data_IF_733110032841
#
_entry.id   IF_733110032841
#
_cell.length_a   1.000
_cell.length_b   1.000
_cell.length_c   1.000
_cell.angle_alpha   90.00
_cell.angle_beta   90.00
_cell.angle_gamma   90.00
#
_symmetry.space_group_name_H-M   'P 1'
#
loop_
_entity.id
_entity.type
_entity.pdbx_description
1 polymer ?
#
# COMPACT_ATOMS: atom_id res chain seq x y z
N UNK A 1 2.12 12.24 -17.51
CA UNK A 1 2.81 12.59 -18.38
C UNK A 1 3.96 13.15 -18.15
N UNK A 2 4.60 14.17 -16.94
CA UNK A 2 5.81 14.59 -16.88
C UNK A 2 6.88 13.41 -16.52
N UNK A 3 6.80 12.41 -15.97
CA UNK A 3 7.33 11.65 -15.45
C UNK A 3 7.68 10.09 -15.89
N UNK A 4 6.58 9.71 -17.07
CA UNK A 4 6.87 8.60 -17.43
C UNK A 4 7.73 8.03 -17.81
N UNK A 5 8.80 8.77 -18.34
CA UNK A 5 10.25 8.24 -18.90
C UNK A 5 10.99 7.69 -18.10
N UNK A 6 10.90 7.84 -16.48
CA UNK A 6 11.95 7.51 -15.18
C UNK A 6 11.82 6.29 -15.13
N UNK A 7 13.28 5.69 -14.87
CA UNK A 7 13.25 4.37 -14.83
C UNK A 7 13.11 3.87 -13.42
N UNK A 8 13.66 4.80 -12.54
CA UNK A 8 13.58 4.81 -10.90
C UNK A 8 12.05 4.70 -10.39
N UNK A 9 10.89 5.48 -10.88
CA UNK A 9 9.24 5.08 -11.11
C UNK A 9 9.07 3.66 -11.29
N UNK A 10 8.53 3.03 -10.49
CA UNK A 10 8.10 1.81 -10.97
C UNK A 10 6.92 1.41 -10.31
N UNK A 11 6.23 2.08 -10.02
CA UNK A 11 4.50 2.46 -9.26
C UNK A 11 4.02 4.11 -9.68
N UNK A 12 2.82 3.83 -9.92
CA UNK A 12 1.94 4.81 -9.92
C UNK A 12 0.94 4.65 -8.86
N UNK A 13 0.80 5.70 -8.02
CA UNK A 13 -0.39 5.87 -6.75
C UNK A 13 -1.04 6.53 -7.81
N UNK A 14 -2.69 6.69 -7.17
CA UNK A 14 -3.66 7.49 -7.72
C UNK A 14 -4.10 8.71 -6.52
N UNK A 15 -3.04 8.47 -5.18
CA UNK A 15 -2.81 9.43 -4.36
C UNK A 15 -3.57 9.10 -3.12
N UNK A 16 -4.03 9.67 -1.70
CA UNK A 16 -3.99 9.41 -0.59
C UNK A 16 -5.05 9.68 0.39
N UNK A 17 -5.81 8.75 0.93
CA UNK A 17 -7.40 8.81 1.62
C UNK A 17 -8.02 10.11 0.92
N UNK A 18 -8.32 9.74 -0.12
CA UNK A 18 -9.05 10.86 -1.05
C UNK A 18 -10.81 9.93 -1.34
N UNK A 19 -11.12 8.56 -0.34
CA UNK A 19 -12.33 7.75 -0.71
C UNK A 19 -12.18 6.85 -1.96
N UNK A 20 -13.12 5.78 -2.44
CA UNK A 20 -12.69 5.67 -3.36
C UNK A 20 -14.58 5.94 -4.37
N UNK A 21 -14.49 5.64 -5.81
CA UNK A 21 -15.43 5.84 -6.74
C UNK A 21 -14.80 6.01 -8.41
N UNK A 22 -15.69 6.73 -9.15
CA UNK A 22 -15.77 7.07 -10.27
C UNK A 22 -14.68 7.94 -10.83
N UNK A 23 -14.76 8.88 -10.07
CA UNK A 23 -13.56 9.29 -10.25
C UNK A 23 -11.76 8.54 -10.24
N UNK A 24 -11.68 7.23 -9.45
CA UNK A 24 -10.27 7.07 -9.14
C UNK A 24 -10.42 5.61 -10.04
N UNK A 25 -11.58 5.41 -10.24
CA UNK A 25 -12.04 4.27 -11.20
C UNK A 25 -11.55 4.60 -12.77
N UNK A 26 -12.04 6.13 -13.05
CA UNK A 26 -11.78 6.52 -14.58
C UNK A 26 -9.96 6.68 -14.40
N UNK A 27 -9.40 7.42 -13.91
CA UNK A 27 -8.07 7.45 -13.45
C UNK A 27 -7.48 6.12 -13.53
N UNK A 28 -7.25 5.56 -12.77
CA UNK A 28 -6.99 3.82 -12.97
C UNK A 28 -7.13 3.32 -14.56
N UNK A 29 -8.25 3.50 -14.63
CA UNK A 29 -8.50 2.82 -16.62
C UNK A 29 -7.75 3.34 -17.53
N UNK A 30 -7.72 4.83 -17.59
CA UNK A 30 -7.25 5.88 -18.05
C UNK A 30 -5.41 5.91 -17.93
N UNK A 31 -4.71 5.79 -17.03
CA UNK A 31 -3.59 5.03 -16.76
C UNK A 31 -2.72 3.52 -17.41
N UNK A 32 -4.06 2.45 -17.04
CA UNK A 32 -3.84 1.59 -17.72
C UNK A 32 -3.46 1.04 -19.19
N UNK A 33 -4.19 2.03 -19.96
CA UNK A 33 -4.49 2.11 -20.85
C UNK A 33 -3.03 3.37 -21.60
N UNK A 34 -2.39 4.34 -21.02
CA UNK A 34 -1.59 5.28 -20.65
C UNK A 34 -0.14 4.90 -20.91
N UNK A 35 0.03 4.06 -19.84
CA UNK A 35 0.97 3.23 -19.17
C UNK A 35 0.98 1.57 -19.11
N UNK A 36 0.84 0.88 -19.92
CA UNK A 36 1.28 -0.52 -19.72
C UNK A 36 2.08 -0.89 -18.79
N UNK A 37 3.55 -0.35 -18.96
CA UNK A 37 4.37 -0.87 -17.94
C UNK A 37 4.86 -0.54 -16.64
N UNK A 38 3.82 -0.12 -16.00
CA UNK A 38 3.77 -0.19 -14.52
C UNK A 38 2.66 -0.99 -13.93
N UNK A 39 2.69 -1.22 -12.71
CA UNK A 39 1.55 -1.13 -12.19
C UNK A 39 0.80 -0.18 -11.36
N UNK A 40 -0.33 0.21 -10.88
CA UNK A 40 -0.79 1.23 -10.26
C UNK A 40 -1.94 0.72 -9.15
N UNK A 41 -1.25 1.81 -8.36
CA UNK A 41 -1.37 1.47 -6.56
C UNK A 41 -2.35 2.24 -6.08
N UNK A 42 -3.70 1.91 -5.10
CA UNK A 42 -4.00 2.96 -4.17
C UNK A 42 -4.89 2.33 -3.42
N UNK A 43 -4.31 2.83 -1.94
CA UNK A 43 -4.77 2.29 -0.45
C UNK A 43 -6.70 2.20 -0.72
N UNK A 44 -7.22 3.43 -0.95
CA UNK A 44 -8.45 3.49 -0.76
C UNK A 44 -9.60 2.50 -1.76
N UNK A 45 -8.93 1.83 -2.57
CA UNK A 45 -9.17 1.00 -3.33
C UNK A 45 -9.77 -0.57 -2.65
N UNK A 46 -10.61 0.18 -1.77
CA UNK A 46 -11.38 -1.48 -0.99
C UNK A 46 -13.17 -0.24 -1.20
N UNK A 47 -13.58 -1.61 -0.96
CA UNK A 47 -15.25 -1.64 -0.89
C UNK A 47 -15.61 -0.90 0.34
N UNK A 48 -15.23 -1.52 1.95
CA UNK A 48 -14.98 -1.22 3.30
C UNK A 48 -15.12 0.52 3.28
N UNK A 49 -16.11 0.93 4.12
CA UNK A 49 -16.28 2.65 4.47
C UNK A 49 -14.94 3.12 5.34
N UNK A 50 -14.24 2.24 5.63
CA UNK A 50 -13.16 2.29 6.96
C UNK A 50 -12.39 1.32 6.77
N UNK A 51 -10.92 1.69 7.12
CA UNK A 51 -9.68 0.94 6.91
C UNK A 51 -9.89 0.05 8.14
N UNK A 52 -8.98 -0.98 8.64
CA UNK A 52 -9.13 -2.07 9.49
C UNK A 52 -7.38 -2.52 9.58
N UNK A 53 -6.66 -2.11 10.91
CA UNK A 53 -5.83 -2.10 11.20
C UNK A 53 -5.37 -4.46 11.32
N UNK A 54 -6.83 -4.99 11.76
CA UNK A 54 -6.91 -6.32 11.51
C UNK A 54 -7.42 -6.92 10.43
N UNK A 55 -8.62 -6.50 9.83
CA UNK A 55 -9.19 -7.27 8.96
C UNK A 55 -8.58 -6.78 7.65
N UNK A 56 -8.89 -7.79 7.02
CA UNK A 56 -8.20 -8.01 5.14
C UNK A 56 -9.63 -7.42 4.46
N UNK A 57 -9.28 -6.28 3.98
CA UNK A 57 -10.51 -5.39 3.00
C UNK A 57 -10.50 -6.53 1.59
N UNK A 58 -11.60 -5.48 1.02
CA UNK A 58 -12.35 -6.35 0.00
C UNK A 58 -11.51 -5.84 -0.94
N UNK A 59 -10.78 -5.79 -1.47
CA UNK A 59 -9.99 -4.92 -3.13
C UNK A 59 -11.32 -5.25 -3.82
N UNK A 60 -10.94 -3.33 -4.07
CA UNK A 60 -11.68 -3.31 -5.90
C UNK A 60 -10.87 -2.98 -7.11
N UNK A 61 -11.13 -3.07 -8.28
CA UNK A 61 -10.49 -3.66 -9.17
C UNK A 61 -9.81 -2.44 -9.57
N UNK A 62 -9.70 -1.11 -9.03
CA UNK A 62 -8.18 -0.13 -9.20
C UNK A 62 -7.29 0.41 -8.85
N UNK A 63 -7.19 -1.02 -8.64
CA UNK A 63 -5.38 -1.19 -7.96
C UNK A 63 -4.84 -2.72 -8.23
N UNK A 64 -3.68 -2.75 -8.53
CA UNK A 64 -3.07 -3.97 -9.18
C UNK A 64 -2.26 -4.48 -8.13
N UNK A 65 -1.77 -3.84 -6.61
CA UNK A 65 -1.61 -4.22 -5.34
C UNK A 65 -2.16 -3.45 -4.08
N UNK A 66 -2.21 -4.35 -3.38
CA UNK A 66 -2.54 -4.38 -2.02
C UNK A 66 -2.18 -3.49 -1.26
N UNK A 67 -2.45 -2.47 -0.70
CA UNK A 67 -1.60 -1.19 -0.28
C UNK A 67 -2.08 -1.05 1.29
N UNK A 68 -2.73 -1.58 2.32
CA UNK A 68 -3.03 -1.15 3.61
C UNK A 68 -2.16 0.27 4.25
N UNK A 69 -2.35 1.07 4.97
CA UNK A 69 -2.06 1.70 5.82
C UNK A 69 -2.26 1.02 7.04
N UNK A 70 -1.15 0.93 7.92
CA UNK A 70 -0.37 0.58 9.32
C UNK A 70 -1.74 -0.69 9.65
N UNK A 71 -1.13 -2.08 8.74
CA UNK A 71 -1.83 -3.58 9.36
C UNK A 71 -1.21 -3.61 9.94
N UNK A 72 -2.06 -4.72 11.20
CA UNK A 72 -0.76 -5.34 12.17
C UNK A 72 0.20 -6.48 11.83
N UNK A 73 0.96 -7.04 11.88
CA UNK A 73 1.48 -8.21 11.71
C UNK A 73 0.59 -9.35 11.39
N UNK A 74 -0.43 -9.33 12.65
CA UNK A 74 -1.67 -10.39 12.63
C UNK A 74 -2.39 -10.28 10.84
N UNK A 75 -2.94 -9.45 10.32
CA UNK A 75 -3.39 -8.24 9.74
C UNK A 75 -2.53 -9.52 8.23
N UNK A 76 -0.89 -9.38 8.03
CA UNK A 76 -0.54 -9.40 7.09
C UNK A 76 0.07 -10.97 7.04
N UNK A 77 -0.34 -12.09 8.51
CA UNK A 77 -0.42 -13.05 8.68
C UNK A 77 -2.05 -13.53 8.12
N UNK A 78 -2.72 -13.51 8.13
CA UNK A 78 -4.32 -13.27 7.56
C UNK A 78 -4.17 -13.30 6.30
N UNK A 79 -3.50 -12.19 5.64
CA UNK A 79 -3.51 -12.09 4.31
C UNK A 79 -2.91 -12.95 3.45
N UNK A 80 -1.38 -13.65 3.72
CA UNK A 80 -0.90 -14.73 3.38
C UNK A 80 -1.43 -16.09 3.46
N UNK A 81 -1.97 -16.18 4.67
CA UNK A 81 -2.73 -17.63 5.17
C UNK A 81 -4.54 -17.58 3.76
N UNK A 82 -4.77 -16.63 3.73
CA UNK A 82 -6.26 -16.26 2.84
C UNK A 82 -5.57 -16.48 0.93
N UNK A 83 -4.18 -15.92 1.06
CA UNK A 83 -4.34 -15.14 -0.58
C UNK A 83 -2.71 -16.22 -0.92
N UNK A 84 -1.88 -16.29 -0.17
CA UNK A 84 -0.33 -16.80 -0.40
C UNK A 84 0.12 -17.73 -1.17
N UNK A 85 -1.07 -18.57 -2.03
CA UNK A 85 -0.92 -19.74 -2.80
C UNK A 85 -1.66 -19.27 -3.65
N UNK A 86 -2.54 -18.35 -3.75
CA UNK A 86 -3.12 -17.86 -5.25
C UNK A 86 -2.60 -17.18 -6.27
N UNK A 87 -2.05 -17.47 -7.31
CA UNK A 87 -1.24 -16.70 -8.02
C UNK A 87 -1.61 -15.76 -8.68
N UNK A 88 -2.93 -15.25 -8.62
CA UNK A 88 -3.57 -14.07 -9.07
C UNK A 88 -4.06 -13.27 -7.75
N UNK A 89 -3.49 -13.92 -6.65
CA UNK A 89 -3.54 -12.62 -5.70
C UNK A 89 -2.93 -11.17 -5.71
N UNK A 90 -3.70 -10.32 -5.17
CA UNK A 90 -2.40 -8.77 -5.28
C UNK A 90 -1.39 -9.08 -4.16
N UNK A 91 -0.43 -8.33 -5.00
CA UNK A 91 1.37 -8.74 -4.21
C UNK A 91 0.54 -7.15 -2.93
N UNK A 92 0.92 -7.75 -1.85
CA UNK A 92 1.00 -7.06 -0.45
C UNK A 92 2.21 -5.69 -0.21
N UNK A 93 2.21 -4.68 0.04
CA UNK A 93 3.01 -3.44 0.04
C UNK A 93 2.37 -2.45 1.31
N UNK A 94 2.82 -2.66 2.06
CA UNK A 94 2.01 -1.72 3.31
C UNK A 94 2.77 0.03 2.67
N UNK A 95 1.73 0.26 2.06
CA UNK A 95 2.08 2.13 1.72
C UNK A 95 2.27 2.78 2.92
N UNK A 96 1.91 2.66 3.98
CA UNK A 96 2.38 3.34 5.29
C UNK A 96 2.44 2.39 6.29
N UNK A 97 3.13 2.10 7.42
CA UNK A 97 3.48 1.46 8.58
C UNK A 97 4.86 2.22 9.05
N UNK A 98 4.79 1.66 10.45
CA UNK A 98 5.63 1.97 11.45
C UNK A 98 5.73 3.48 12.12
N UNK A 99 4.88 3.99 11.87
CA UNK A 99 4.15 5.54 12.61
C UNK A 99 5.58 6.26 13.49
N UNK A 100 6.81 6.56 12.52
CA UNK A 100 7.86 7.01 13.56
C UNK A 100 8.33 8.44 14.49
N UNK A 101 6.64 8.80 14.52
CA UNK A 101 6.90 10.05 15.35
C UNK A 101 7.89 9.91 16.74
N UNK A 102 8.63 10.68 17.10
CA UNK A 102 9.11 10.78 18.66
C UNK A 102 9.70 9.33 18.80
N UNK A 103 9.62 8.90 19.66
CA UNK A 103 10.43 7.72 20.52
C UNK A 103 9.86 6.61 20.07
N UNK A 104 9.66 5.92 18.83
CA UNK A 104 8.51 4.84 18.24
C UNK A 104 9.41 3.99 17.30
N UNK A 105 8.73 3.36 16.64
CA UNK A 105 9.40 2.13 15.29
C UNK A 105 9.63 0.91 16.37
N UNK A 106 8.90 0.62 17.18
CA UNK A 106 8.78 -0.87 17.80
C UNK A 106 7.97 -2.02 17.05
N UNK A 107 8.94 -3.13 16.91
CA UNK A 107 7.91 -3.88 16.43
C UNK A 107 8.51 -4.65 14.94
N UNK A 108 9.37 -3.92 14.34
CA UNK A 108 9.79 -4.18 13.01
C UNK A 108 9.83 -5.61 13.03
N UNK A 109 10.84 -6.07 13.73
CA UNK A 109 11.39 -7.26 13.54
C UNK A 109 9.84 -8.35 13.35
N UNK A 110 9.01 -8.44 14.44
CA UNK A 110 8.06 -9.16 13.84
C UNK A 110 7.17 -8.83 12.40
N UNK A 111 6.98 -7.34 12.23
CA UNK A 111 6.54 -7.05 10.44
C UNK A 111 7.42 -8.44 9.86
N UNK A 112 8.66 -7.95 9.71
CA UNK A 112 9.57 -8.69 8.75
C UNK A 112 10.06 -10.15 9.24
N UNK A 113 9.43 -10.89 10.09
CA UNK A 113 9.26 -12.05 10.24
C UNK A 113 8.27 -12.19 9.38
N UNK A 114 7.13 -11.82 9.75
CA UNK A 114 5.82 -12.50 8.85
C UNK A 114 6.07 -12.08 7.24
N UNK A 115 6.23 -10.75 7.10
CA UNK A 115 6.96 -10.71 5.68
C UNK A 115 7.97 -11.87 5.15
N UNK A 116 9.06 -11.85 5.17
CA UNK A 116 9.79 -12.71 4.99
C UNK A 116 9.38 -14.30 4.56
N UNK A 117 8.48 -15.19 5.34
CA UNK A 117 7.84 -15.81 5.33
C UNK A 117 7.00 -16.57 4.28
N UNK A 118 6.36 -15.39 3.82
CA UNK A 118 5.44 -15.16 2.49
C UNK A 118 5.58 -14.46 1.47
N UNK A 119 5.51 -15.15 0.70
CA UNK A 119 6.01 -14.70 -1.28
C UNK A 119 5.38 -13.22 -1.45
N UNK A 120 3.77 -13.61 -0.94
CA UNK A 120 2.66 -12.36 -1.20
C UNK A 120 2.88 -10.77 -0.63
N UNK A 121 3.91 -11.52 0.34
CA UNK A 121 4.22 -10.13 1.43
C UNK A 121 5.50 -9.64 0.69
N UNK A 122 5.27 -8.31 0.57
CA UNK A 122 6.48 -7.63 0.03
C UNK A 122 7.06 -6.36 0.34
N UNK A 123 7.16 -6.23 1.70
CA UNK A 123 7.59 -5.02 2.47
C UNK A 123 6.23 -3.76 2.83
N UNK A 124 7.28 -2.73 2.86
CA UNK A 124 6.36 -1.25 2.81
C UNK A 124 7.26 -0.25 3.24
N UNK A 125 6.79 1.09 3.52
CA UNK A 125 7.47 2.07 3.55
C UNK A 125 6.91 2.74 5.13
N UNK A 126 7.81 3.32 5.51
CA UNK A 126 7.79 4.05 7.29
C UNK A 126 7.62 5.02 6.78
N UNK A 127 6.62 5.64 7.54
CA UNK A 127 5.89 6.70 7.55
C UNK A 127 6.39 7.87 8.58
N UNK A 128 7.40 8.45 9.04
CA UNK A 128 7.89 9.06 7.30
C UNK A 128 9.53 9.47 7.35
N UNK A 129 9.76 10.12 6.61
CA UNK A 129 11.39 10.43 6.61
C UNK A 129 12.10 11.43 7.33
N UNK A 130 11.39 12.60 7.68
CA UNK A 130 11.97 13.97 8.26
C UNK A 130 10.60 14.69 9.05
N UNK A 131 11.10 14.77 10.54
CA UNK A 131 9.98 15.94 11.07
C UNK A 131 9.61 17.28 10.49
N UNK A 132 8.41 17.29 10.59
CA UNK A 132 8.24 19.12 9.55
C UNK A 132 8.51 20.03 10.57
N UNK A 133 9.12 20.31 11.05
CA UNK A 133 9.24 21.40 12.50
C UNK A 133 10.08 22.40 12.10
N UNK A 134 9.40 23.85 12.13
CA UNK A 134 9.81 24.87 12.07
C UNK A 134 10.77 25.11 13.24
N UNK A 135 12.13 26.13 13.18
CA UNK A 135 12.59 26.61 14.15
C UNK A 135 12.06 27.62 14.40
N UNK A 136 11.68 28.08 15.51
CA UNK A 136 11.23 29.31 15.85
C UNK A 136 12.42 29.97 16.72
N UNK A 137 12.36 31.25 16.42
CA UNK A 137 13.08 32.02 16.92
C UNK A 137 13.30 32.43 18.24
#
# INVERSE_FOLDING_TARGET
>A
ERDKNHACVIIWSLGNEAGNGAAFHSAYAWLKRRDPTRPVQYENARLEPGWSTEEVETIDYNTDIYVPMYPSPAKLQRYADEYGADPTAHPLIMCEYSHAMGNSCGGLAEYWKTINQHGVLQGGCIWDWVDQGIIMP
#
